data_IF_318176142038
#
_entry.id   IF_318176142038
#
_cell.length_a   1.000
_cell.length_b   1.000
_cell.length_c   1.000
_cell.angle_alpha   90.00
_cell.angle_beta   90.00
_cell.angle_gamma   90.00
#
_symmetry.space_group_name_H-M   'P 1'
#
loop_
_entity.id
_entity.type
_entity.pdbx_description
1 polymer ?
#
# COMPACT_ATOMS: atom_id res chain seq x y z
N UNK A 1 11.78 -12.62 -4.49
CA UNK A 1 10.64 -12.05 -4.95
C UNK A 1 10.75 -10.58 -5.53
N UNK A 2 10.70 -10.22 -5.80
CA UNK A 2 10.80 -8.32 -6.10
C UNK A 2 10.26 -7.83 -4.84
N UNK A 3 11.20 -7.02 -4.52
CA UNK A 3 11.29 -5.66 -3.64
C UNK A 3 11.60 -4.38 -3.52
N UNK A 4 11.05 -3.25 -3.70
CA UNK A 4 11.42 -1.95 -4.57
C UNK A 4 10.87 -1.19 -2.51
N UNK A 5 11.85 -0.17 -2.59
CA UNK A 5 11.47 0.22 -1.44
C UNK A 5 12.25 2.25 -1.44
N UNK A 6 11.97 2.98 -0.22
CA UNK A 6 12.62 4.47 -0.24
C UNK A 6 14.06 3.97 0.87
N UNK A 7 14.09 3.01 1.12
CA UNK A 7 15.23 2.52 2.31
C UNK A 7 16.18 2.76 0.69
N UNK A 8 17.75 3.00 0.99
CA UNK A 8 18.62 2.63 -0.06
C UNK A 8 19.24 1.55 0.67
N UNK A 9 19.25 0.30 -0.16
CA UNK A 9 20.56 -0.82 0.10
C UNK A 9 21.21 0.00 -0.58
N UNK A 10 22.65 -0.09 -0.13
CA UNK A 10 23.77 0.47 -0.55
C UNK A 10 24.06 0.54 -1.94
N UNK A 11 23.57 0.05 -3.19
CA UNK A 11 24.06 -0.05 -4.46
C UNK A 11 23.69 0.97 -5.22
N UNK A 12 24.78 1.82 -5.71
CA UNK A 12 24.50 3.33 -6.62
C UNK A 12 23.47 3.41 -7.17
N UNK A 13 21.98 3.42 -7.18
CA UNK A 13 21.03 4.24 -7.92
C UNK A 13 21.28 5.50 -8.24
N UNK A 14 21.68 5.67 -9.53
CA UNK A 14 21.95 7.25 -9.87
C UNK A 14 20.94 7.90 -10.27
N UNK A 15 20.91 8.95 -9.05
CA UNK A 15 19.92 9.83 -8.70
C UNK A 15 19.20 10.28 -9.59
N UNK A 16 17.83 10.25 -10.23
CA UNK A 16 17.60 10.74 -11.27
C UNK A 16 17.25 11.90 -10.68
N UNK A 17 17.57 13.44 -11.43
CA UNK A 17 17.33 13.99 -11.40
C UNK A 17 16.07 15.28 -10.85
N UNK A 18 15.43 15.02 -11.95
CA UNK A 18 13.76 15.40 -11.73
C UNK A 18 12.67 14.50 -12.91
N UNK A 19 11.57 14.39 -12.89
CA UNK A 19 10.11 13.97 -13.17
C UNK A 19 10.68 13.21 -14.39
N UNK A 20 10.69 14.15 -15.75
CA UNK A 20 11.06 13.64 -16.83
C UNK A 20 11.81 12.95 -16.82
N UNK A 21 13.19 12.99 -16.39
CA UNK A 21 14.00 12.03 -16.70
C UNK A 21 13.48 10.22 -16.40
N UNK A 22 12.60 10.33 -15.26
CA UNK A 22 11.99 8.81 -14.97
C UNK A 22 11.02 8.35 -16.20
N UNK A 23 10.48 9.21 -17.23
CA UNK A 23 9.48 9.79 -18.11
C UNK A 23 10.67 9.45 -19.64
N UNK A 24 11.94 9.61 -19.46
CA UNK A 24 12.44 9.39 -20.74
C UNK A 24 12.94 7.77 -21.16
N UNK A 25 12.25 7.94 -22.82
CA UNK A 25 13.02 6.47 -23.38
C UNK A 25 13.82 6.05 -23.27
N UNK A 26 14.97 6.69 -23.27
CA UNK A 26 16.45 6.82 -23.25
C UNK A 26 16.72 6.27 -21.88
N UNK A 27 16.40 6.87 -20.89
CA UNK A 27 16.53 6.15 -19.63
C UNK A 27 15.47 4.45 -19.39
N UNK A 28 14.58 4.48 -20.06
CA UNK A 28 14.01 2.91 -20.36
C UNK A 28 15.14 2.00 -20.76
N UNK A 29 15.94 2.07 -21.81
CA UNK A 29 16.71 1.17 -22.85
C UNK A 29 18.29 1.45 -21.77
N UNK A 30 18.48 2.86 -21.05
CA UNK A 30 19.51 2.48 -20.43
C UNK A 30 19.80 1.60 -19.25
N UNK A 31 18.41 1.48 -18.55
CA UNK A 31 17.86 0.31 -17.29
C UNK A 31 18.14 -0.83 -17.95
N UNK A 32 17.51 -1.16 -19.11
CA UNK A 32 17.59 -2.67 -19.88
C UNK A 32 19.03 -2.65 -20.32
N UNK A 33 19.69 -2.07 -20.56
CA UNK A 33 21.38 -2.31 -20.92
C UNK A 33 21.81 -2.53 -19.73
N UNK A 34 21.57 -1.65 -18.72
CA UNK A 34 22.47 -2.25 -17.49
C UNK A 34 22.03 -3.36 -16.79
N UNK A 35 20.65 -4.06 -16.79
CA UNK A 35 20.50 -5.06 -16.69
C UNK A 35 21.18 -6.05 -17.46
N UNK A 36 21.41 -5.60 -18.61
CA UNK A 36 22.20 -6.95 -19.94
C UNK A 36 20.81 -7.63 -20.02
N UNK A 37 19.59 -7.12 -20.12
CA UNK A 37 18.39 -7.35 -20.78
C UNK A 37 17.80 -6.96 -22.65
N UNK A 38 18.63 -5.60 -22.75
CA UNK A 38 18.62 -5.44 -23.94
C UNK A 38 20.54 -5.10 -24.33
N UNK A 39 20.30 -6.10 -25.09
CA UNK A 39 22.40 -5.96 -25.42
C UNK A 39 22.09 -5.07 -26.75
N UNK A 40 21.34 -5.26 -27.59
CA UNK A 40 21.50 -4.14 -28.92
C UNK A 40 20.04 -4.09 -28.88
N UNK A 41 19.97 -3.35 -30.07
CA UNK A 41 18.85 -2.60 -30.56
C UNK A 41 18.74 -3.16 -31.84
N UNK A 42 17.55 -3.99 -31.69
CA UNK A 42 17.21 -4.36 -32.89
C UNK A 42 15.32 -3.96 -33.09
N UNK A 43 14.44 -4.69 -33.74
CA UNK A 43 13.11 -4.13 -34.09
C UNK A 43 12.56 -4.15 -32.40
N UNK A 44 13.08 -4.72 -31.78
CA UNK A 44 12.04 -4.22 -30.23
C UNK A 44 13.10 -3.05 -29.42
N UNK A 45 12.49 -2.30 -28.72
CA UNK A 45 13.12 -1.74 -27.95
C UNK A 45 11.91 -1.76 -26.25
N UNK A 46 12.93 -1.93 -25.25
CA UNK A 46 11.97 -0.89 -23.85
C UNK A 46 11.78 0.53 -23.65
N UNK A 47 12.38 0.91 -24.73
CA UNK A 47 12.05 2.66 -24.86
C UNK A 47 10.76 3.15 -25.23
N UNK A 48 10.30 1.94 -26.07
CA UNK A 48 9.10 2.24 -26.99
C UNK A 48 7.97 1.12 -26.24
N UNK A 49 8.65 0.02 -25.51
CA UNK A 49 7.67 -0.82 -24.84
C UNK A 49 7.11 -0.37 -23.90
N UNK A 50 7.72 -0.09 -23.27
CA UNK A 50 7.21 0.46 -21.98
C UNK A 50 6.60 1.69 -21.80
N UNK A 51 6.60 2.57 -22.77
CA UNK A 51 5.47 3.46 -22.62
C UNK A 51 3.98 2.80 -23.21
N UNK A 52 4.13 1.65 -24.18
CA UNK A 52 3.17 1.48 -24.73
C UNK A 52 2.28 0.30 -23.73
N UNK A 53 2.92 -0.08 -22.74
CA UNK A 53 2.33 -0.95 -21.37
C UNK A 53 1.67 0.08 -19.89
N UNK A 54 2.60 1.12 -20.45
CA UNK A 54 1.82 2.32 -19.33
C UNK A 54 0.63 2.94 -19.72
N UNK A 55 0.34 3.03 -21.28
CA UNK A 55 -0.81 2.89 -21.95
C UNK A 55 -1.86 2.34 -21.85
N UNK A 56 -1.74 1.01 -22.51
CA UNK A 56 -2.29 0.12 -22.21
C UNK A 56 -3.06 -0.35 -20.61
N UNK A 57 -2.06 -0.48 -19.97
CA UNK A 57 -2.18 -0.26 -18.60
C UNK A 57 -3.63 0.61 -18.02
N UNK A 58 -3.86 1.83 -18.80
CA UNK A 58 -5.07 2.83 -18.63
C UNK A 58 -6.38 2.78 -19.37
N UNK A 59 -6.35 1.72 -20.38
CA UNK A 59 -7.46 1.31 -20.96
C UNK A 59 -8.46 0.38 -19.49
N UNK A 60 -9.11 1.44 -19.16
CA UNK A 60 -10.29 0.74 -18.73
C UNK A 60 -11.13 -0.26 -18.97
N UNK A 61 -11.14 -1.82 -19.30
CA UNK A 61 -12.16 -2.44 -19.78
C UNK A 61 -12.30 -3.47 -18.50
N UNK A 62 -13.48 -3.76 -17.96
CA UNK A 62 -13.36 -4.23 -16.69
C UNK A 62 -13.17 -6.04 -17.15
N UNK A 63 -13.43 -6.19 -18.28
CA UNK A 63 -13.33 -7.98 -18.88
C UNK A 63 -12.40 -7.90 -19.79
N UNK A 64 -11.58 -6.99 -20.42
CA UNK A 64 -10.89 -7.10 -21.22
C UNK A 64 -8.95 -7.59 -20.72
N UNK A 65 -8.72 -8.79 -21.09
CA UNK A 65 -7.20 -9.37 -21.06
C UNK A 65 -6.24 -8.98 -21.90
N UNK A 66 -5.15 -8.20 -21.29
CA UNK A 66 -4.30 -7.97 -21.90
C UNK A 66 -3.45 -8.93 -22.53
N UNK A 67 -3.34 -9.26 -24.03
CA UNK A 67 -2.63 -10.30 -24.47
C UNK A 67 -1.04 -9.81 -25.03
N UNK A 68 -0.39 -10.88 -24.80
CA UNK A 68 0.92 -10.45 -25.28
C UNK A 68 1.04 -10.13 -26.98
N UNK A 69 -0.17 -10.76 -27.43
CA UNK A 69 -0.13 -10.87 -28.95
C UNK A 69 -0.79 -9.41 -29.48
N UNK A 70 -1.56 -9.22 -28.83
CA UNK A 70 -2.59 -7.02 -28.62
C UNK A 70 -1.15 -6.40 -28.75
N UNK A 71 -0.39 -6.34 -27.60
CA UNK A 71 0.66 -5.64 -27.70
C UNK A 71 1.70 -5.73 -28.68
N UNK A 72 1.85 -6.88 -28.98
CA UNK A 72 2.86 -6.99 -30.47
C UNK A 72 2.13 -6.19 -31.28
N UNK A 73 0.91 -6.31 -31.98
CA UNK A 73 0.40 -5.23 -32.83
C UNK A 73 0.13 -4.28 -33.00
N UNK A 74 0.31 -3.54 -31.62
CA UNK A 74 -0.19 -2.48 -31.23
C UNK A 74 1.56 -1.76 -31.42
N UNK A 75 2.58 -2.53 -30.95
CA UNK A 75 3.70 -2.23 -30.83
C UNK A 75 3.91 -1.76 -32.43
N UNK A 76 3.87 -2.69 -33.35
CA UNK A 76 4.03 -2.69 -34.75
C UNK A 76 3.65 -1.52 -35.39
N UNK A 77 1.77 -1.35 -34.63
CA UNK A 77 1.64 -0.11 -35.44
C UNK A 77 1.83 1.04 -35.13
N UNK A 78 2.15 1.05 -33.49
CA UNK A 78 2.67 2.44 -33.24
C UNK A 78 4.20 2.79 -33.81
N UNK A 79 4.84 2.34 -33.63
CA UNK A 79 6.36 2.60 -34.12
C UNK A 79 6.40 1.75 -35.70
N UNK A 80 6.01 1.78 -36.48
CA UNK A 80 6.13 1.38 -38.19
C UNK A 80 7.68 -0.16 -37.85
N UNK A 81 7.26 -0.72 -37.10
CA UNK A 81 8.03 -1.48 -37.19
C UNK A 81 7.60 -3.53 -37.43
N UNK A 82 7.98 -4.23 -38.32
CA UNK A 82 7.37 -5.52 -38.49
C UNK A 82 8.09 -6.33 -38.02
N UNK A 83 8.03 -6.72 -36.67
CA UNK A 83 8.21 -7.67 -35.50
C UNK A 83 7.49 -9.06 -35.69
N UNK A 84 7.78 -10.40 -35.91
CA UNK A 84 6.86 -11.40 -36.06
C UNK A 84 6.75 -11.73 -34.20
N UNK A 85 5.90 -12.90 -33.96
CA UNK A 85 5.49 -13.13 -32.73
C UNK A 85 6.95 -13.82 -31.88
N UNK A 86 7.63 -14.55 -32.45
CA UNK A 86 8.86 -15.23 -31.23
C UNK A 86 9.53 -14.05 -31.17
N UNK A 87 10.42 -13.64 -31.87
CA UNK A 87 11.58 -12.36 -31.69
C UNK A 87 10.52 -11.51 -30.10
N UNK A 88 9.66 -11.08 -30.59
CA UNK A 88 8.84 -10.33 -29.50
C UNK A 88 8.36 -11.12 -28.04
N UNK A 89 7.93 -12.61 -28.17
CA UNK A 89 7.77 -13.05 -26.91
C UNK A 89 9.29 -13.37 -26.16
N UNK A 90 10.67 -13.45 -26.94
CA UNK A 90 11.98 -13.65 -26.82
C UNK A 90 12.36 -12.53 -25.48
N UNK A 91 12.02 -11.18 -26.45
CA UNK A 91 12.81 -10.10 -25.56
C UNK A 91 12.24 -10.11 -24.16
N UNK A 92 10.80 -10.47 -24.30
CA UNK A 92 9.83 -10.15 -22.53
C UNK A 92 10.45 -11.61 -22.23
N UNK A 93 10.82 -12.82 -22.14
CA UNK A 93 11.01 -14.15 -21.63
C UNK A 93 12.15 -14.22 -21.50
N UNK A 94 12.70 -13.60 -20.47
CA UNK A 94 13.94 -13.37 -20.02
C UNK A 94 13.77 -13.18 -18.47
N UNK A 95 13.96 -14.06 -17.66
CA UNK A 95 14.09 -14.61 -16.17
C UNK A 95 14.12 -12.66 -15.35
N UNK A 96 15.07 -11.58 -16.00
CA UNK A 96 15.37 -10.63 -15.24
C UNK A 96 14.35 -9.47 -15.78
N UNK A 97 13.10 -9.62 -16.87
CA UNK A 97 12.72 -8.79 -17.80
C UNK A 97 12.06 -8.30 -16.10
N UNK A 98 11.28 -8.14 -15.35
CA UNK A 98 10.18 -7.68 -14.28
C UNK A 98 11.85 -6.80 -13.09
N UNK A 99 12.95 -6.39 -13.36
CA UNK A 99 13.78 -5.55 -12.68
C UNK A 99 13.78 -4.73 -13.45
N UNK A 100 13.29 -4.16 -14.84
CA UNK A 100 13.31 -2.79 -15.32
C UNK A 100 12.09 -2.28 -14.42
N UNK A 101 11.25 -2.57 -14.29
CA UNK A 101 9.48 -1.65 -13.43
C UNK A 101 10.20 -1.64 -12.07
N UNK A 102 10.63 -3.00 -11.64
CA UNK A 102 11.21 -2.96 -10.08
C UNK A 102 12.51 -1.54 -10.08
N UNK A 103 13.36 -1.44 -11.20
CA UNK A 103 14.04 -0.02 -10.50
C UNK A 103 13.45 1.08 -10.83
N UNK A 104 12.45 1.31 -12.24
CA UNK A 104 11.71 2.07 -11.90
C UNK A 104 10.61 2.72 -11.09
N UNK A 105 10.28 1.66 -9.94
CA UNK A 105 9.40 1.94 -8.88
C UNK A 105 10.38 2.66 -7.63
N UNK A 106 11.77 2.05 -7.56
CA UNK A 106 12.40 2.23 -6.29
C UNK A 106 12.88 3.74 -6.94
N UNK A 107 13.19 4.25 -8.08
CA UNK A 107 13.33 5.69 -8.51
C UNK A 107 12.33 6.68 -8.67
N UNK A 108 10.99 5.64 -8.96
CA UNK A 108 10.09 7.13 -8.24
C UNK A 108 9.51 6.93 -7.40
N UNK A 109 9.61 6.12 -5.54
CA UNK A 109 9.74 6.29 -4.69
C UNK A 109 10.37 7.23 -4.23
N UNK A 110 11.69 6.83 -4.38
CA UNK A 110 12.92 8.05 -3.92
C UNK A 110 12.75 9.68 -4.05
N UNK A 111 11.89 9.74 -5.46
CA UNK A 111 11.61 11.14 -6.15
C UNK A 111 10.39 11.81 -5.51
N UNK A 112 9.39 10.90 -5.09
CA UNK A 112 8.33 11.07 -4.05
C UNK A 112 8.47 11.74 -2.43
N UNK A 113 9.87 10.35 -2.11
CA UNK A 113 10.15 11.39 -0.78
C UNK A 113 10.72 12.84 -1.06
N UNK A 114 11.54 12.64 -1.72
CA UNK A 114 12.02 14.23 -1.79
C UNK A 114 11.40 15.40 -2.11
N UNK A 115 10.30 15.10 -3.16
CA UNK A 115 9.34 16.11 -3.56
C UNK A 115 8.39 16.51 -2.39
N UNK A 116 7.84 15.54 -1.68
CA UNK A 116 7.11 15.66 -0.51
C UNK A 116 7.92 16.36 0.80
N UNK A 117 8.92 16.25 1.00
CA UNK A 117 9.83 17.14 1.62
C UNK A 117 9.76 18.54 1.48
N UNK A 118 9.33 19.05 0.10
CA UNK A 118 9.46 20.52 -0.42
C UNK A 118 8.19 21.08 -0.21
N UNK A 119 7.28 20.43 -0.12
CA UNK A 119 6.19 21.08 -0.27
C UNK A 119 5.57 21.73 0.88
N UNK A 120 4.69 22.98 1.03
CA UNK A 120 3.61 23.89 2.04
C UNK A 120 2.98 22.93 2.80
N UNK A 121 1.96 22.81 1.51
CA UNK A 121 0.81 22.23 1.87
C UNK A 121 1.04 20.71 2.62
N UNK A 122 2.16 19.87 2.19
CA UNK A 122 2.28 18.88 2.71
C UNK A 122 2.84 18.73 4.20
N UNK A 123 3.91 19.76 4.18
CA UNK A 123 4.32 20.35 5.77
C UNK A 123 3.28 20.40 6.80
N UNK A 124 1.96 21.41 6.76
CA UNK A 124 1.13 21.51 7.16
C UNK A 124 0.67 20.18 7.91
N UNK A 125 0.43 19.28 7.26
CA UNK A 125 -0.55 18.19 7.47
C UNK A 125 0.67 16.83 8.31
N UNK A 126 2.22 17.13 7.70
CA UNK A 126 2.74 16.30 7.87
C UNK A 126 3.44 16.52 9.58
N UNK A 127 3.41 18.04 9.91
CA UNK A 127 3.89 18.37 11.03
C UNK A 127 2.44 18.06 12.58
N UNK A 128 1.48 18.01 11.86
CA UNK A 128 0.51 17.36 12.86
C UNK A 128 0.87 16.14 13.44
N UNK A 129 1.20 15.58 12.17
CA UNK A 129 1.45 13.87 12.63
C UNK A 129 2.59 13.52 13.47
N UNK A 130 3.44 14.29 12.89
CA UNK A 130 5.19 14.57 13.77
C UNK A 130 4.63 14.92 14.95
N UNK A 131 4.00 15.94 15.32
CA UNK A 131 3.80 16.53 16.65
C UNK A 131 3.00 15.33 17.72
N UNK A 132 2.64 14.19 16.93
CA UNK A 132 1.63 13.20 17.45
C UNK A 132 2.57 12.04 17.18
N UNK A 133 3.72 11.76 16.75
CA UNK A 133 4.73 10.78 16.92
C UNK A 133 5.39 11.66 18.23
N UNK A 134 6.19 12.31 17.97
CA UNK A 134 6.30 13.19 19.16
C UNK A 134 5.72 12.83 20.53
N UNK A 135 4.64 13.14 20.92
CA UNK A 135 3.42 12.76 21.75
C UNK A 135 3.60 11.66 22.49
N UNK A 136 3.99 10.57 21.20
CA UNK A 136 4.10 8.88 22.21
C UNK A 136 5.69 8.68 22.27
N UNK A 137 6.31 9.80 21.74
CA UNK A 137 7.85 9.11 22.22
C UNK A 137 8.29 8.29 20.44
N UNK A 138 7.72 7.93 19.15
CA UNK A 138 7.84 7.26 18.20
C UNK A 138 8.95 8.29 17.07
N UNK A 139 9.14 8.00 15.90
CA UNK A 139 9.99 8.37 14.92
C UNK A 139 8.67 8.49 13.97
N UNK A 140 8.28 7.51 13.74
CA UNK A 140 7.19 7.41 12.93
C UNK A 140 5.96 6.38 12.76
N UNK A 141 4.62 6.50 12.25
CA UNK A 141 3.82 5.51 11.84
C UNK A 141 3.77 4.45 10.66
N UNK A 142 4.13 3.30 10.90
CA UNK A 142 4.12 2.75 9.57
C UNK A 142 3.12 1.86 9.42
N UNK A 143 2.40 1.95 8.47
CA UNK A 143 1.05 1.31 8.25
C UNK A 143 1.08 0.34 7.17
N UNK A 144 0.96 -1.28 7.35
CA UNK A 144 1.07 -2.29 6.82
C UNK A 144 0.20 -3.03 6.19
N UNK A 145 -0.02 -3.81 5.03
CA UNK A 145 -1.25 -4.00 4.54
C UNK A 145 -1.01 -5.10 3.23
N UNK A 146 -1.51 -6.30 3.01
CA UNK A 146 -1.29 -7.15 2.10
C UNK A 146 -2.47 -7.41 1.09
N UNK A 147 -2.20 -7.31 -0.31
CA UNK A 147 -3.70 -7.60 -0.81
C UNK A 147 -3.04 -8.77 -1.85
N UNK A 148 -4.20 -9.63 -2.07
CA UNK A 148 -4.08 -10.67 -2.84
C UNK A 148 -4.71 -10.29 -4.62
N UNK A 149 -3.71 -10.62 -5.40
CA UNK A 149 -4.03 -10.29 -6.81
C UNK A 149 -3.91 -11.90 -7.43
N UNK A 150 -5.61 -11.92 -8.17
CA UNK A 150 -5.68 -13.29 -8.80
C UNK A 150 -5.39 -14.33 -9.86
N UNK A 151 -4.45 -15.16 -9.85
CA UNK A 151 -3.75 -15.46 -11.54
C UNK A 151 -4.71 -16.40 -11.79
N UNK A 152 -4.53 -17.00 -13.23
CA UNK A 152 -5.21 -17.57 -14.23
C UNK A 152 -5.16 -19.03 -13.40
N UNK A 153 -5.79 -19.79 -13.44
CA UNK A 153 -5.45 -21.62 -13.45
C UNK A 153 -4.45 -21.84 -14.30
N UNK A 154 -4.13 -20.96 -15.59
CA UNK A 154 -3.17 -21.75 -16.09
C UNK A 154 -1.18 -21.28 -15.83
N UNK A 155 -1.01 -20.62 -14.61
CA UNK A 155 -0.34 -19.92 -13.77
C UNK A 155 0.06 -21.51 -12.56
N UNK A 156 -0.60 -22.02 -12.11
CA UNK A 156 -0.82 -23.02 -11.25
C UNK A 156 0.59 -23.54 -11.25
N UNK A 157 1.54 -23.96 -12.36
CA UNK A 157 2.11 -24.55 -12.59
C UNK A 157 3.42 -23.58 -11.83
N UNK A 158 3.33 -21.97 -11.73
CA UNK A 158 4.56 -21.13 -11.65
C UNK A 158 4.57 -20.39 -10.21
N UNK A 159 3.42 -20.61 -9.98
CA UNK A 159 2.65 -19.93 -8.60
C UNK A 159 1.89 -21.26 -7.65
N UNK A 160 2.51 -20.90 -6.68
CA UNK A 160 1.64 -21.69 -5.75
C UNK A 160 -0.01 -21.24 -5.32
N UNK A 161 -0.77 -22.00 -5.17
CA UNK A 161 -2.14 -22.17 -5.00
C UNK A 161 -2.33 -22.20 -3.52
N UNK A 162 -3.01 -21.22 -3.05
CA UNK A 162 -3.95 -20.82 -2.12
C UNK A 162 -4.53 -22.26 -1.54
N UNK A 163 -4.22 -22.96 -0.63
CA UNK A 163 -5.35 -23.84 -0.07
C UNK A 163 -4.35 -25.72 -0.09
N UNK A 164 -3.04 -25.95 -0.49
CA UNK A 164 -2.18 -27.13 -0.25
C UNK A 164 -1.91 -27.43 0.92
N UNK A 165 -2.66 -26.74 1.76
CA UNK A 165 -2.78 -27.80 3.57
C UNK A 165 -4.15 -27.68 4.20
N UNK A 166 -5.24 -27.61 3.55
CA UNK A 166 -6.42 -27.92 4.12
C UNK A 166 -6.88 -29.01 3.63
N UNK A 167 -6.88 -30.25 3.97
CA UNK A 167 -7.86 -31.75 3.88
C UNK A 167 -9.47 -30.98 3.95
N UNK A 168 -10.04 -30.54 2.91
CA UNK A 168 -11.35 -30.22 3.12
C UNK A 168 -11.79 -31.92 2.20
N UNK A 169 -12.62 -32.14 3.43
CA UNK A 169 -13.23 -33.39 2.89
C UNK A 169 -14.05 -32.91 1.48
N UNK A 170 -14.23 -34.07 0.49
CA UNK A 170 -15.37 -33.63 -0.45
C UNK A 170 -15.49 -33.04 -0.98
N UNK A 171 -15.42 -31.91 -1.73
CA UNK A 171 -15.44 -31.19 -2.80
C UNK A 171 -14.65 -31.03 -4.06
N UNK A 172 -14.86 -31.51 -4.75
CA UNK A 172 -14.50 -31.62 -6.51
C UNK A 172 -14.26 -30.16 -6.80
N UNK A 173 -15.01 -29.26 -6.32
CA UNK A 173 -14.52 -27.58 -6.73
C UNK A 173 -14.01 -26.51 -5.72
N UNK A 174 -12.69 -26.77 -5.28
CA UNK A 174 -12.78 -26.26 -4.32
C UNK A 174 -11.50 -25.40 -5.30
N UNK A 175 -11.67 -23.83 -5.91
CA UNK A 175 -11.05 -23.12 -6.43
C UNK A 175 -9.90 -22.78 -5.81
N UNK A 176 -9.11 -23.26 -5.82
CA UNK A 176 -7.52 -22.80 -5.50
C UNK A 176 -6.69 -22.49 -6.41
N UNK A 177 -7.11 -21.25 -6.55
CA UNK A 177 -6.10 -20.81 -7.48
C UNK A 177 -5.30 -19.76 -7.25
N UNK A 178 -4.09 -19.96 -8.27
CA UNK A 178 -2.68 -19.14 -7.69
C UNK A 178 -2.98 -17.75 -7.72
N UNK A 179 -1.71 -17.57 -7.37
CA UNK A 179 -2.14 -16.03 -6.73
C UNK A 179 -0.58 -15.33 -6.74
N UNK A 180 -0.51 -13.42 -6.06
CA UNK A 180 0.49 -12.81 -5.93
C UNK A 180 -0.23 -12.49 -5.17
N UNK A 181 0.63 -11.80 -3.60
CA UNK A 181 0.23 -10.76 -3.06
C UNK A 181 1.38 -9.84 -2.98
N UNK A 182 0.87 -8.67 -2.95
CA UNK A 182 1.43 -7.40 -2.51
C UNK A 182 1.37 -7.34 -1.05
N UNK A 183 2.42 -6.54 -0.49
CA UNK A 183 2.44 -6.29 0.72
C UNK A 183 3.07 -4.68 0.88
N UNK A 184 2.33 -4.07 1.43
CA UNK A 184 3.10 -2.24 1.25
C UNK A 184 3.25 -1.47 2.57
N UNK A 185 3.91 -0.75 3.02
CA UNK A 185 4.18 -0.37 3.90
C UNK A 185 4.09 1.21 3.90
N UNK A 186 3.72 1.87 4.18
CA UNK A 186 3.45 3.49 4.27
C UNK A 186 3.74 4.45 5.38
N UNK A 187 4.33 4.83 5.05
CA UNK A 187 4.67 5.95 6.29
C UNK A 187 3.85 7.48 6.57
N UNK A 188 2.89 7.17 7.88
CA UNK A 188 2.24 8.33 7.68
C UNK A 188 2.86 9.54 7.92
N UNK A 189 4.07 9.55 8.80
CA UNK A 189 4.91 11.30 8.61
C UNK A 189 5.46 11.33 7.18
N UNK A 190 5.91 10.68 6.36
CA UNK A 190 6.33 10.58 4.94
C UNK A 190 5.02 11.00 4.04
N UNK A 191 4.53 10.59 4.37
CA UNK A 191 2.80 10.14 3.38
C UNK A 191 3.25 9.48 2.21
N UNK A 192 4.01 8.56 2.14
CA UNK A 192 4.77 7.59 1.05
C UNK A 192 4.93 6.30 1.24
N UNK A 193 5.06 5.55 0.42
CA UNK A 193 5.40 4.48 0.64
C UNK A 193 6.86 4.25 0.83
N UNK A 194 7.02 3.26 1.57
CA UNK A 194 8.13 2.74 2.35
C UNK A 194 8.81 1.75 1.59
N UNK A 195 8.17 0.94 1.33
CA UNK A 195 8.13 -0.29 0.36
C UNK A 195 7.63 -1.09 0.16
N UNK A 196 7.23 -1.76 -1.09
CA UNK A 196 6.54 -2.68 -1.97
C UNK A 196 7.46 -4.00 -2.23
N UNK A 197 6.76 -5.41 -0.96
CA UNK A 197 7.38 -6.88 -1.50
C UNK A 197 6.04 -7.89 -2.11
N UNK A 198 6.16 -8.46 -3.40
CA UNK A 198 5.61 -9.35 -3.81
C UNK A 198 5.96 -10.76 -3.80
N UNK A 199 4.94 -11.63 -3.05
CA UNK A 199 5.33 -13.24 -2.72
C UNK A 199 4.15 -13.75 -3.20
N UNK A 200 4.55 -14.98 -3.26
CA UNK A 200 2.74 -16.05 -3.84
C UNK A 200 1.96 -15.90 -2.98
N UNK A 201 0.77 -16.00 -3.15
CA UNK A 201 -0.49 -15.82 -2.37
C UNK A 201 -0.55 -16.97 -1.37
N UNK A 202 0.45 -17.22 -1.08
CA UNK A 202 0.62 -18.88 0.36
C UNK A 202 1.58 -18.15 1.05
N UNK A 203 1.96 -17.23 0.49
CA UNK A 203 3.52 -16.64 2.00
C UNK A 203 2.75 -16.33 2.81
N UNK A 204 3.85 -15.91 3.47
CA UNK A 204 3.10 -15.46 5.33
C UNK A 204 3.56 -13.93 5.15
N UNK A 205 2.16 -13.54 5.19
CA UNK A 205 2.40 -11.67 5.31
C UNK A 205 3.13 -11.39 6.88
N UNK A 206 3.41 -12.06 7.76
CA UNK A 206 4.45 -11.74 8.80
C UNK A 206 6.24 -11.73 8.77
N UNK A 207 6.11 -12.42 7.37
CA UNK A 207 7.74 -12.20 7.25
C UNK A 207 7.83 -11.51 6.19
N UNK A 208 7.46 -10.75 5.93
CA UNK A 208 7.11 -9.67 4.61
C UNK A 208 7.43 -8.18 5.37
N UNK A 209 7.41 -8.36 6.76
CA UNK A 209 7.21 -7.32 7.74
C UNK A 209 9.21 -6.55 8.20
N UNK A 210 9.54 -5.49 7.03
CA UNK A 210 10.68 -5.45 7.68
C UNK A 210 10.60 -4.37 8.88
N UNK A 211 10.48 -4.78 9.79
CA UNK A 211 10.58 -3.97 11.19
C UNK A 211 12.19 -3.77 11.38
N UNK A 212 13.39 -4.21 11.14
CA UNK A 212 14.72 -4.26 11.13
C UNK A 212 14.97 -3.00 10.92
N UNK A 213 14.62 -2.47 9.80
CA UNK A 213 15.03 -1.38 8.76
C UNK A 213 14.21 -0.03 9.45
N UNK A 214 13.42 -0.08 10.25
CA UNK A 214 13.03 0.87 11.50
C UNK A 214 13.39 0.81 12.65
N UNK A 215 13.57 2.37 13.11
CA UNK A 215 13.95 2.41 14.49
C UNK A 215 13.13 3.20 15.52
N UNK A 216 12.38 3.15 16.34
CA UNK A 216 11.88 3.71 17.19
C UNK A 216 10.40 3.71 16.55
N UNK A 217 9.82 3.25 15.52
CA UNK A 217 8.46 3.67 15.22
C UNK A 217 7.48 2.46 15.45
N UNK A 218 5.99 3.27 15.27
CA UNK A 218 5.53 2.47 15.39
C UNK A 218 4.07 1.28 14.23
N UNK A 219 4.46 -0.23 14.33
CA UNK A 219 4.07 -0.52 12.68
C UNK A 219 2.24 -0.71 13.40
N UNK A 220 1.29 0.01 12.61
CA UNK A 220 -0.31 -0.63 12.14
C UNK A 220 -0.32 -1.29 11.71
N UNK A 221 -1.13 -2.93 12.14
CA UNK A 221 -1.28 -3.67 11.23
C UNK A 221 -2.61 -4.45 11.32
N UNK A 222 -3.07 -5.32 10.54
CA UNK A 222 -4.32 -6.25 10.48
C UNK A 222 -3.93 -7.53 11.22
N UNK A 223 -5.14 -8.12 12.07
CA UNK A 223 -5.56 -9.43 12.60
C UNK A 223 -4.77 -10.20 11.82
N UNK A 224 -4.51 -10.28 10.14
CA UNK A 224 -3.70 -11.17 9.63
C UNK A 224 -2.02 -11.31 10.29
N UNK A 225 -1.59 -10.23 10.92
CA UNK A 225 -0.22 -10.15 11.89
C UNK A 225 -0.19 -10.00 13.08
N UNK A 226 -1.38 -10.94 13.85
CA UNK A 226 -0.99 -11.66 14.98
C UNK A 226 -0.05 -12.78 14.79
N UNK A 227 1.17 -12.91 16.24
CA UNK A 227 2.02 -13.97 16.05
C UNK A 227 3.09 -13.16 16.99
N UNK A 228 3.59 -14.43 18.09
CA UNK A 228 4.12 -13.91 19.02
C UNK A 228 5.68 -13.31 18.89
N UNK A 229 5.83 -14.24 17.90
CA UNK A 229 6.98 -14.66 17.36
C UNK A 229 7.49 -12.89 16.81
N UNK A 230 6.54 -12.46 15.63
CA UNK A 230 6.66 -11.16 14.90
C UNK A 230 6.74 -10.02 16.15
N UNK A 231 5.55 -10.45 17.23
CA UNK A 231 5.65 -9.07 18.19
C UNK A 231 6.42 -9.03 18.99
N UNK A 232 7.39 -10.21 19.48
CA UNK A 232 8.89 -10.25 20.28
C UNK A 232 9.89 -9.56 19.43
N UNK A 233 9.87 -10.40 18.03
CA UNK A 233 10.63 -9.50 17.16
C UNK A 233 10.84 -7.71 17.02
N UNK A 234 9.63 -6.99 16.70
CA UNK A 234 9.60 -6.08 16.90
C UNK A 234 9.97 -5.69 18.08
N UNK A 235 9.28 -5.79 19.32
CA UNK A 235 9.72 -5.27 20.11
C UNK A 235 11.38 -5.22 20.74
N UNK A 236 11.97 -6.11 20.35
CA UNK A 236 13.73 -6.41 20.34
C UNK A 236 14.46 -5.81 19.85
N UNK A 237 13.98 -5.18 18.21
CA UNK A 237 14.39 -4.57 17.42
C UNK A 237 14.02 -2.75 17.61
N UNK A 238 13.54 -2.37 19.25
CA UNK A 238 13.09 -1.20 19.62
C UNK A 238 11.93 -0.69 18.82
N UNK A 239 10.98 -1.16 18.68
CA UNK A 239 9.94 -0.59 17.42
C UNK A 239 8.63 -1.15 18.34
N UNK A 240 7.97 -0.39 17.64
CA UNK A 240 5.83 -0.67 18.65
C UNK A 240 5.18 -1.26 17.58
N UNK A 241 4.33 -1.69 17.80
CA UNK A 241 3.37 -2.55 17.45
C UNK A 241 1.84 -1.76 17.54
N UNK A 242 0.88 -1.84 16.96
CA UNK A 242 -0.33 -1.76 17.03
C UNK A 242 -1.44 -2.83 16.52
N UNK A 243 -1.62 -4.17 16.79
CA UNK A 243 -2.28 -5.21 15.73
C UNK A 243 -3.64 -4.97 16.12
N UNK A 244 -4.88 -5.43 15.28
CA UNK A 244 -6.25 -5.92 15.68
C UNK A 244 -6.10 -7.19 15.65
N UNK A 245 -6.91 -7.90 16.64
CA UNK A 245 -6.80 -8.73 17.93
C UNK A 245 -7.74 -9.98 16.55
N UNK A 246 -7.80 -10.80 17.10
CA UNK A 246 -8.99 -11.72 16.90
C UNK A 246 -9.98 -11.60 18.76
N UNK A 247 -11.33 -12.17 18.11
CA UNK A 247 -12.30 -11.94 19.15
C UNK A 247 -12.07 -13.06 20.33
N UNK A 248 -11.16 -14.37 19.38
CA UNK A 248 -10.95 -15.18 20.19
C UNK A 248 -9.22 -15.12 20.90
N UNK A 249 -8.82 -14.14 21.53
CA UNK A 249 -7.44 -13.93 21.97
C UNK A 249 -7.30 -15.05 22.82
N UNK A 250 -6.12 -15.67 22.62
CA UNK A 250 -5.67 -16.62 23.80
C UNK A 250 -4.77 -15.56 24.78
N UNK A 251 -4.89 -16.11 26.09
CA UNK A 251 -4.24 -15.36 26.85
C UNK A 251 -4.90 -15.34 28.40
N UNK A 252 -4.50 -15.42 29.47
CA UNK A 252 -4.90 -15.11 30.56
C UNK A 252 -4.36 -13.52 30.97
N UNK A 253 -5.88 -12.60 31.40
CA UNK A 253 -5.34 -11.57 32.36
C UNK A 253 -5.22 -11.24 33.43
N UNK A 254 -3.71 -10.25 33.44
CA UNK A 254 -2.90 -10.58 34.66
C UNK A 254 -2.68 -8.78 35.07
N UNK A 255 -3.58 -7.98 34.52
CA UNK A 255 -4.54 -6.62 34.97
C UNK A 255 -5.45 -6.03 34.08
N UNK A 256 -5.93 -5.39 34.57
CA UNK A 256 -7.87 -5.09 33.82
C UNK A 256 -7.94 -3.65 34.56
N UNK A 257 -8.08 -2.60 33.82
CA UNK A 257 -8.53 -1.39 33.51
C UNK A 257 -9.89 -0.81 33.17
N UNK A 258 -10.50 -0.13 33.38
CA UNK A 258 -11.91 0.79 33.09
C UNK A 258 -11.30 2.12 32.36
N UNK A 259 -11.83 2.93 32.13
CA UNK A 259 -11.59 3.60 31.03
C UNK A 259 -11.34 4.78 32.00
N UNK A 260 -11.66 4.91 33.53
CA UNK A 260 -11.20 6.02 34.38
C UNK A 260 -9.82 5.39 35.10
N UNK A 261 -9.39 4.17 34.81
CA UNK A 261 -7.93 3.83 35.38
C UNK A 261 -7.83 3.08 36.67
N UNK A 262 -9.18 2.43 37.06
CA UNK A 262 -9.82 2.10 38.25
C UNK A 262 -9.24 0.75 38.07
N UNK A 263 -9.09 -0.42 39.01
CA UNK A 263 -8.59 -1.86 38.69
C UNK A 263 -9.70 -2.85 38.82
N UNK A 264 -10.13 -3.24 37.50
CA UNK A 264 -10.73 -4.52 37.46
C UNK A 264 -10.36 -5.72 38.16
N UNK A 265 -10.46 -5.76 39.45
CA UNK A 265 -10.03 -7.38 39.89
C UNK A 265 -11.01 -8.78 39.66
N UNK A 266 -12.47 -8.37 38.94
CA UNK A 266 -13.06 -9.32 38.80
C UNK A 266 -12.79 -10.04 37.12
N UNK A 267 -11.44 -9.56 36.54
CA UNK A 267 -11.17 -9.86 35.45
C UNK A 267 -9.63 -10.48 35.35
N UNK A 268 -9.36 -10.95 36.50
CA UNK A 268 -7.98 -11.30 36.88
C UNK A 268 -8.18 -12.82 36.74
N UNK A 269 -7.14 -13.55 36.08
CA UNK A 269 -7.22 -14.71 35.79
C UNK A 269 -8.25 -15.20 34.61
N UNK A 270 -8.70 -14.61 34.19
CA UNK A 270 -9.75 -14.73 33.14
C UNK A 270 -9.21 -15.05 31.82
N UNK A 271 -9.76 -15.51 30.73
CA UNK A 271 -9.31 -15.36 29.16
C UNK A 271 -9.86 -14.39 28.77
N UNK A 272 -9.65 -13.45 27.96
CA UNK A 272 -10.16 -12.01 27.29
C UNK A 272 -11.76 -12.42 26.71
N UNK A 273 -11.13 -13.83 25.87
CA UNK A 273 -13.05 -14.49 25.26
C UNK A 273 -14.19 -14.69 26.37
N UNK A 274 -13.88 -15.42 27.61
CA UNK A 274 -14.53 -15.11 28.46
C UNK A 274 -15.24 -13.82 28.42
N UNK A 275 -14.78 -12.95 28.79
CA UNK A 275 -15.64 -11.06 28.91
C UNK A 275 -16.17 -10.73 27.34
N UNK A 276 -16.37 -11.52 26.89
CA UNK A 276 -17.28 -10.81 25.80
C UNK A 276 -18.89 -10.57 25.94
N UNK A 277 -19.30 -10.38 26.72
CA UNK A 277 -20.32 -10.56 26.92
C UNK A 277 -20.75 -10.06 28.31
N UNK A 278 -19.56 -9.35 29.24
CA UNK A 278 -19.68 -8.48 30.39
C UNK A 278 -18.82 -7.18 29.91
N UNK A 279 -19.29 -6.63 31.04
CA UNK A 279 -18.80 -5.08 30.94
C UNK A 279 -19.54 -4.53 29.38
N UNK A 280 -20.38 -4.80 29.33
CA UNK A 280 -21.10 -4.16 28.09
C UNK A 280 -21.07 -2.87 27.57
N UNK A 281 -21.26 -1.78 28.79
CA UNK A 281 -21.44 -0.61 28.83
C UNK A 281 -20.00 0.18 29.25
N UNK A 282 -18.58 -0.36 29.03
CA UNK A 282 -17.78 0.58 29.57
C UNK A 282 -17.42 0.38 28.01
N UNK A 283 -17.36 1.76 27.56
CA UNK A 283 -16.64 2.00 26.41
C UNK A 283 -15.07 1.82 25.77
N UNK A 284 -14.23 1.51 26.90
CA UNK A 284 -13.02 1.24 26.83
C UNK A 284 -12.21 0.35 28.08
N UNK A 285 -11.78 -1.22 27.40
CA UNK A 285 -11.21 -1.72 28.79
C UNK A 285 -9.73 -1.97 28.43
N UNK A 286 -9.31 -1.83 29.64
CA UNK A 286 -7.47 -1.83 29.02
C UNK A 286 -6.88 -3.23 29.82
N UNK A 287 -6.32 -4.17 29.10
CA UNK A 287 -5.75 -5.07 29.78
C UNK A 287 -4.62 -5.43 29.66
N UNK A 288 -3.71 -6.07 30.43
CA UNK A 288 -2.23 -6.45 31.01
C UNK A 288 -2.63 -7.93 30.58
N UNK A 289 -2.27 -9.01 29.75
CA UNK A 289 -2.33 -10.18 29.04
C UNK A 289 -1.02 -11.47 28.75
N UNK A 290 -1.27 -12.22 29.23
CA UNK A 290 0.07 -13.17 29.45
C UNK A 290 -0.43 -14.03 28.13
N UNK A 291 -0.07 -14.13 27.17
CA UNK A 291 0.29 -15.04 26.32
C UNK A 291 0.65 -16.34 26.41
N UNK A 292 -0.13 -17.45 25.75
CA UNK A 292 0.25 -19.06 25.62
C UNK A 292 2.00 -19.41 25.80
N UNK A 293 2.58 -17.99 25.27
CA UNK A 293 4.08 -17.99 24.72
C UNK A 293 4.77 -17.23 25.72
N UNK A 294 4.09 -17.18 26.97
CA UNK A 294 4.63 -16.58 28.46
C UNK A 294 5.38 -15.00 27.73
N UNK A 295 4.60 -13.92 26.98
CA UNK A 295 5.42 -12.69 27.18
C UNK A 295 3.87 -12.16 27.03
N UNK A 296 4.08 -10.76 28.00
CA UNK A 296 3.03 -9.78 28.08
C UNK A 296 2.47 -8.93 27.07
N UNK A 297 1.40 -8.84 26.65
CA UNK A 297 0.92 -8.10 25.61
C UNK A 297 -0.22 -7.03 26.59
N UNK A 298 -0.06 -5.59 26.01
CA UNK A 298 -1.11 -4.90 26.41
C UNK A 298 -2.19 -5.13 25.14
N UNK A 299 -3.41 -5.33 25.85
CA UNK A 299 -4.32 -5.98 24.81
C UNK A 299 -5.65 -4.20 25.48
N UNK A 300 -6.00 -3.59 24.71
CA UNK A 300 -7.30 -2.74 24.99
C UNK A 300 -8.25 -3.66 23.82
N UNK A 301 -10.14 -3.35 24.74
CA UNK A 301 -11.12 -3.30 23.91
C UNK A 301 -11.83 -2.08 23.57
N UNK A 302 -12.50 -1.92 22.50
CA UNK A 302 -12.91 -0.53 22.53
C UNK A 302 -14.29 -0.99 21.61
N UNK A 303 -15.26 0.47 22.57
CA UNK A 303 -16.54 -0.39 22.25
C UNK A 303 -16.50 0.29 20.27
N UNK A 304 -17.02 -0.45 19.55
CA UNK A 304 -17.36 0.62 18.25
C UNK A 304 -18.67 -0.05 17.18
N UNK A 305 -19.30 1.08 16.34
CA UNK A 305 -20.32 0.37 16.00
C UNK A 305 -20.19 0.26 14.79
N UNK A 306 -20.72 -1.22 14.00
CA UNK A 306 -20.49 -0.50 12.47
C UNK A 306 -21.60 0.17 11.54
N UNK A 307 -21.62 -0.02 9.90
CA UNK A 307 -22.39 0.96 9.55
C UNK A 307 -24.04 0.64 9.64
N UNK A 308 -24.09 -0.45 9.52
CA UNK A 308 -25.46 -0.35 10.15
C UNK A 308 -25.97 -0.18 11.36
N UNK A 309 -25.04 0.53 12.44
CA UNK A 309 -25.47 1.06 13.61
C UNK A 309 -25.18 -0.30 14.61
N UNK A 310 -25.10 -1.15 14.55
CA UNK A 310 -24.37 -2.61 15.76
C UNK A 310 -23.70 -2.33 15.84
N UNK A 311 -23.78 -2.32 17.43
CA UNK A 311 -22.45 -2.16 18.28
C UNK A 311 -21.67 -3.52 19.06
N UNK A 312 -19.84 -3.28 18.75
CA UNK A 312 -19.83 -4.36 18.31
C UNK A 312 -18.33 -3.83 19.68
N UNK A 313 -17.43 -5.17 19.49
CA UNK A 313 -15.68 -4.72 19.99
C UNK A 313 -14.81 -4.54 19.40
N UNK A 314 -13.71 -3.78 19.36
CA UNK A 314 -12.63 -3.71 18.23
C UNK A 314 -12.07 -4.59 19.74
N UNK A 315 -10.76 -5.77 19.26
CA UNK A 315 -9.40 -5.53 20.32
C UNK A 315 -8.37 -5.41 19.69
N UNK A 316 -7.90 -4.32 20.17
CA UNK A 316 -6.18 -3.98 19.46
C UNK A 316 -5.02 -4.43 20.46
N UNK A 317 -4.17 -4.88 20.01
CA UNK A 317 -3.30 -5.38 20.81
C UNK A 317 -1.45 -4.56 20.67
N UNK A 318 -0.82 -4.60 21.73
CA UNK A 318 0.38 -3.48 21.40
C UNK A 318 1.21 -3.63 22.82
N UNK A 319 2.79 -2.92 22.40
CA UNK A 319 3.68 -3.40 23.68
C UNK A 319 3.69 -1.81 24.30
N UNK A 320 2.79 -0.95 23.28
CA UNK A 320 2.75 0.72 23.76
C UNK A 320 2.70 0.78 25.50
N UNK A 321 3.28 1.61 26.28
CA UNK A 321 2.85 1.61 27.71
C UNK A 321 1.98 2.01 28.14
N UNK A 322 0.72 2.22 28.74
CA UNK A 322 -0.46 2.78 29.21
C UNK A 322 -0.28 4.24 29.96
N UNK A 323 0.76 4.85 30.48
CA UNK A 323 1.33 6.06 30.46
C UNK A 323 1.99 6.88 29.51
N UNK A 324 1.75 6.45 28.00
CA UNK A 324 2.08 7.00 26.76
C UNK A 324 1.23 7.26 25.98
N UNK A 325 0.29 6.15 26.25
CA UNK A 325 -0.76 6.62 25.12
C UNK A 325 -2.48 5.69 25.92
N UNK A 326 -3.06 6.71 25.71
CA UNK A 326 -5.03 6.21 26.36
C UNK A 326 -5.53 5.16 25.31
N UNK A 327 -6.45 4.41 25.94
CA UNK A 327 -7.49 3.60 25.16
C UNK A 327 -7.94 4.18 23.59
N UNK A 328 -8.81 5.28 24.19
CA UNK A 328 -8.97 6.25 23.18
C UNK A 328 -7.77 6.29 22.10
N UNK A 329 -7.05 7.26 22.68
CA UNK A 329 -5.72 7.28 21.31
C UNK A 329 -5.24 6.08 19.99
N UNK A 330 -5.50 4.92 21.24
CA UNK A 330 -5.12 3.85 20.35
C UNK A 330 -5.73 3.07 19.68
N UNK A 331 -7.33 3.56 19.90
CA UNK A 331 -8.50 3.12 18.73
C UNK A 331 -8.42 4.08 17.62
N UNK A 332 -7.97 5.36 18.17
CA UNK A 332 -8.31 5.99 16.97
C UNK A 332 -7.24 6.23 16.02
N UNK A 333 -6.08 6.01 16.35
CA UNK A 333 -4.86 5.52 15.66
C UNK A 333 -5.09 4.43 15.00
N UNK A 334 -5.17 3.32 14.89
CA UNK A 334 -5.82 2.44 14.89
C UNK A 334 -6.57 2.71 13.04
N UNK A 335 -7.58 3.49 13.05
CA UNK A 335 -8.13 3.96 12.04
C UNK A 335 -7.70 4.47 11.09
N UNK A 336 -6.33 4.90 10.99
CA UNK A 336 -5.24 5.46 9.81
C UNK A 336 -5.24 4.45 9.13
N UNK A 337 -4.83 3.43 9.28
CA UNK A 337 -4.57 1.63 8.86
C UNK A 337 -5.79 1.89 7.62
N UNK A 338 -6.49 2.52 7.49
CA UNK A 338 -7.63 2.71 6.37
C UNK A 338 -6.82 3.54 5.21
N UNK A 339 -5.85 3.89 5.71
CA UNK A 339 -5.04 4.98 3.99
C UNK A 339 -4.79 3.70 3.52
N UNK A 340 -3.62 2.69 3.83
CA UNK A 340 -2.83 1.68 2.87
C UNK A 340 -3.95 1.18 2.34
N UNK A 341 -5.17 0.71 2.72
CA UNK A 341 -6.60 0.30 2.25
C UNK A 341 -6.52 0.90 0.97
N UNK A 342 -6.92 2.33 1.02
CA UNK A 342 -7.54 2.88 -0.09
C UNK A 342 -6.42 2.89 -1.30
N UNK A 343 -4.89 3.03 -0.90
CA UNK A 343 -4.03 2.68 -1.86
C UNK A 343 -4.35 1.31 -3.07
N UNK A 344 -4.68 0.47 -1.90
CA UNK A 344 -4.27 -0.80 -2.61
C UNK A 344 -6.09 -1.04 -3.25
N UNK A 345 -7.04 -0.39 -3.11
CA UNK A 345 -7.64 -0.59 -3.60
C UNK A 345 -7.74 0.69 -4.89
N UNK A 346 -7.30 1.36 -4.91
CA UNK A 346 -7.13 2.18 -6.01
C UNK A 346 -6.27 1.62 -7.51
N UNK A 347 -5.60 0.68 -6.70
CA UNK A 347 -4.14 0.57 -7.37
C UNK A 347 -5.03 -1.56 -7.99
N UNK A 348 -5.97 -1.87 -7.69
CA UNK A 348 -6.27 -2.86 -7.87
C UNK A 348 -7.33 -2.33 -9.04
N UNK A 349 -8.47 -1.43 -8.51
CA UNK A 349 -9.23 -1.17 -9.53
C UNK A 349 -8.56 -0.06 -11.39
N UNK A 350 -8.24 0.68 -10.67
CA UNK A 350 -7.04 1.79 -11.53
C UNK A 350 -5.99 1.19 -12.44
N UNK A 351 -5.57 0.30 -12.75
CA UNK A 351 -4.60 -0.60 -13.87
C UNK A 351 -4.60 -1.85 -14.41
N UNK A 352 -6.08 -2.62 -14.51
CA UNK A 352 -6.23 -3.95 -15.03
C UNK A 352 -5.00 -4.83 -14.20
N UNK A 353 -4.66 -4.66 -13.36
CA UNK A 353 -3.93 -5.50 -12.61
C UNK A 353 -3.91 -7.21 -12.81
N UNK A 354 -5.32 -7.73 -12.57
CA UNK A 354 -5.83 -8.88 -12.97
C UNK A 354 -5.86 -8.98 -14.12
N UNK A 355 -5.66 -8.68 -15.42
CA UNK A 355 -5.93 -8.91 -17.08
C UNK A 355 -4.48 -9.41 -17.77
N UNK A 356 -4.11 -9.96 -17.00
CA UNK A 356 -2.84 -10.04 -17.70
C UNK A 356 -2.48 -11.88 -18.09
N UNK A 357 -2.11 -11.83 -19.66
CA UNK A 357 -2.76 -13.20 -20.38
C UNK A 357 -1.03 -14.00 -20.65
N UNK A 358 -0.46 -14.82 -19.50
CA UNK A 358 0.68 -15.35 -19.65
C UNK A 358 0.91 -16.37 -17.84
N UNK A 359 1.92 -17.57 -18.27
CA UNK A 359 2.02 -18.06 -17.36
C UNK A 359 2.99 -17.74 -17.24
N UNK A 360 4.26 -17.29 -17.56
CA UNK A 360 5.52 -17.13 -17.17
C UNK A 360 5.66 -15.86 -16.43
N UNK A 361 6.12 -16.78 -14.95
CA UNK A 361 5.92 -15.97 -13.70
C UNK A 361 7.40 -14.83 -13.97
N UNK A 362 8.25 -14.63 -14.72
CA UNK A 362 8.40 -13.05 -15.26
C UNK A 362 7.93 -11.80 -15.65
N UNK A 363 7.02 -12.40 -16.69
CA UNK A 363 6.93 -11.70 -17.59
C UNK A 363 5.12 -11.56 -16.42
N UNK A 364 4.76 -12.34 -15.57
CA UNK A 364 3.36 -11.84 -14.46
C UNK A 364 3.95 -10.46 -13.86
N UNK A 365 5.50 -11.34 -13.24
CA UNK A 365 5.82 -9.85 -12.07
C UNK A 365 6.40 -9.16 -13.02
N UNK A 366 6.53 -8.78 -14.50
CA UNK A 366 7.13 -7.83 -15.16
C UNK A 366 5.64 -6.87 -15.41
N UNK A 367 4.48 -7.05 -15.21
CA UNK A 367 3.15 -6.37 -15.61
C UNK A 367 2.39 -5.84 -14.57
N UNK A 368 2.70 -6.38 -13.36
CA UNK A 368 2.18 -6.56 -12.01
C UNK A 368 3.11 -5.36 -11.45
N UNK A 369 4.48 -5.11 -11.69
CA UNK A 369 5.42 -4.07 -11.35
C UNK A 369 4.88 -2.99 -12.27
N UNK A 370 5.11 -2.89 -13.45
CA UNK A 370 4.26 -2.48 -14.23
C UNK A 370 3.03 -1.12 -13.73
N UNK A 371 1.74 -2.60 -13.30
CA UNK A 371 0.38 -1.49 -12.97
C UNK A 371 1.29 -0.95 -11.50
N UNK A 372 1.94 -1.20 -10.78
CA UNK A 372 2.26 -0.57 -9.47
C UNK A 372 2.90 0.57 -10.02
N UNK A 373 3.73 0.73 -10.62
CA UNK A 373 4.74 2.23 -11.58
C UNK A 373 3.72 3.06 -11.70
N UNK A 374 2.74 2.56 -12.64
CA UNK A 374 1.93 2.93 -13.45
C UNK A 374 0.48 4.22 -12.12
N UNK A 375 0.30 3.35 -10.67
CA UNK A 375 -0.41 3.46 -10.24
C UNK A 375 0.27 5.19 -9.22
N UNK A 376 1.94 4.46 -9.36
CA UNK A 376 2.35 5.83 -8.22
C UNK A 376 2.48 6.83 -8.75
N UNK A 377 3.19 6.92 -10.30
CA UNK A 377 3.19 8.05 -11.49
C UNK A 377 1.54 8.43 -11.32
N UNK A 378 0.63 7.84 -11.63
CA UNK A 378 -1.00 8.79 -10.80
C UNK A 378 -1.08 9.77 -9.99
N UNK A 379 -0.87 8.74 -8.74
CA UNK A 379 -0.92 8.98 -7.45
C UNK A 379 0.05 10.67 -7.16
N UNK A 380 1.78 10.54 -8.21
CA UNK A 380 2.02 11.89 -7.44
C UNK A 380 2.01 12.69 -8.71
N UNK A 381 1.30 12.38 -10.06
CA UNK A 381 0.57 13.29 -10.83
C UNK A 381 -0.27 14.51 -9.97
N UNK A 382 -1.26 13.78 -9.08
CA UNK A 382 -2.50 13.56 -8.68
C UNK A 382 -1.92 14.83 -7.27
N UNK A 383 -1.11 14.61 -7.09
CA UNK A 383 -0.49 15.44 -5.57
C UNK A 383 0.32 16.68 -6.37
N UNK A 384 0.86 16.28 -7.38
CA UNK A 384 1.38 17.75 -7.79
C UNK A 384 -0.01 18.64 -8.19
N UNK A 385 -1.08 18.49 -8.81
CA UNK A 385 -2.37 18.92 -9.12
C UNK A 385 -2.84 19.81 -7.74
N UNK A 386 -2.91 19.16 -6.28
CA UNK A 386 -3.07 19.27 -5.20
C UNK A 386 -2.45 20.58 -4.88
N UNK A 387 -0.66 20.39 -4.86
CA UNK A 387 0.08 21.54 -4.88
C UNK A 387 0.06 22.66 -5.53
N UNK A 388 -0.63 22.94 -6.60
CA UNK A 388 -0.64 23.73 -7.34
C UNK A 388 -2.05 24.12 -7.67
N UNK A 389 -2.85 23.60 -6.37
CA UNK A 389 -4.32 24.32 -6.54
C UNK A 389 -5.02 24.24 -5.32
N UNK A 390 -4.68 24.94 -4.52
CA UNK A 390 -4.51 24.99 -2.78
C UNK A 390 -6.59 24.94 -2.40
N UNK A 391 -7.05 25.84 -3.80
CA UNK A 391 -8.55 25.27 -3.64
C UNK A 391 -9.22 24.19 -3.73
N UNK A 392 -8.50 23.11 -4.08
CA UNK A 392 -8.94 21.81 -4.42
C UNK A 392 -8.56 21.01 -2.31
N UNK A 393 -9.76 20.51 -2.17
CA UNK A 393 -9.46 19.99 -0.81
C UNK A 393 -9.23 18.78 -0.67
N UNK A 394 -9.52 18.00 -1.78
CA UNK A 394 -9.43 16.82 -1.53
C UNK A 394 -9.63 15.99 -3.24
N UNK A 395 -8.94 15.13 -3.16
CA UNK A 395 -9.04 14.20 -4.83
C UNK A 395 -9.51 12.84 -4.76
N UNK A 396 -9.96 12.48 -5.55
CA UNK A 396 -10.96 11.11 -5.45
C UNK A 396 -9.40 9.44 -5.89
N UNK A 397 -9.08 8.86 -5.02
CA UNK A 397 -7.88 8.01 -5.52
C UNK A 397 -8.79 7.29 -6.75
N UNK A 398 -10.06 7.34 -6.69
CA UNK A 398 -10.69 6.22 -7.32
C UNK A 398 -10.83 7.11 -8.54
N UNK A 399 -11.24 8.04 -8.64
CA UNK A 399 -11.60 8.96 -10.02
C UNK A 399 -10.34 9.24 -10.83
N UNK A 400 -8.94 9.34 -9.87
CA UNK A 400 -7.76 9.59 -9.93
C UNK A 400 -7.07 8.44 -11.34
N UNK A 401 -7.14 7.22 -10.58
CA UNK A 401 -6.77 6.37 -10.96
C UNK A 401 -7.44 5.20 -12.19
N UNK A 402 -8.72 6.02 -12.53
CA UNK A 402 -9.32 5.62 -13.75
C UNK A 402 -9.61 6.47 -14.66
N UNK A 403 -8.76 7.21 -14.44
CA UNK A 403 -8.58 8.69 -15.13
C UNK A 403 -8.01 8.63 -16.73
N UNK A 404 -9.23 8.39 -18.05
CA UNK A 404 -8.41 8.36 -19.18
C UNK A 404 -7.61 9.57 -19.82
N UNK A 405 -7.12 10.38 -19.36
CA UNK A 405 -6.48 11.45 -19.70
C UNK A 405 -4.81 10.55 -19.30
N UNK A 406 -4.72 9.56 -19.10
CA UNK A 406 -3.71 9.16 -18.93
C UNK A 406 -3.25 8.12 -19.70
N UNK A 407 -3.73 7.70 -20.27
CA UNK A 407 -3.70 6.82 -21.06
C UNK A 407 -3.14 7.86 -22.44
N UNK A 408 -3.63 9.13 -23.02
CA UNK A 408 -3.29 9.63 -24.20
C UNK A 408 -1.14 10.17 -23.23
N UNK A 409 -1.31 10.87 -22.08
CA UNK A 409 -0.07 11.35 -21.72
C UNK A 409 1.33 10.82 -21.27
N UNK A 410 0.77 9.11 -21.00
CA UNK A 410 2.17 8.29 -20.95
C UNK A 410 2.48 7.54 -23.03
N UNK A 411 1.50 7.42 -23.77
CA UNK A 411 1.63 7.45 -25.16
C UNK A 411 2.54 8.61 -25.69
N UNK A 412 2.60 9.84 -24.99
CA UNK A 412 3.07 10.83 -25.90
C UNK A 412 4.41 11.18 -24.63
N UNK A 413 4.50 11.72 -23.55
CA UNK A 413 5.38 11.77 -22.53
C UNK A 413 7.02 11.49 -22.69
N UNK A 414 6.71 10.13 -22.90
CA UNK A 414 8.33 9.35 -23.20
C UNK A 414 9.05 9.93 -24.41
N UNK A 415 8.65 10.63 -25.35
CA UNK A 415 9.11 11.03 -26.60
C UNK A 415 9.10 12.53 -26.52
N UNK A 416 8.97 13.03 -26.06
CA UNK A 416 8.57 14.64 -26.32
C UNK A 416 9.63 15.30 -25.85
N UNK A 417 10.41 16.36 -25.86
CA UNK A 417 11.51 17.00 -25.13
C UNK A 417 10.92 18.25 -24.29
N UNK A 418 11.62 18.26 -23.25
CA UNK A 418 11.22 18.43 -21.73
C UNK A 418 9.98 19.85 -21.52
N UNK A 419 10.26 20.61 -22.40
CA UNK A 419 8.97 21.87 -22.26
C UNK A 419 7.97 21.42 -22.58
N UNK A 420 7.83 20.53 -24.06
CA UNK A 420 6.66 19.73 -24.11
C UNK A 420 5.84 18.70 -22.98
N UNK A 421 6.80 18.56 -22.74
CA UNK A 421 6.69 17.21 -21.78
C UNK A 421 5.48 18.26 -20.08
N UNK A 422 6.34 19.26 -19.96
CA UNK A 422 5.75 19.95 -18.78
C UNK A 422 4.03 20.76 -19.18
N UNK A 423 4.21 21.16 -20.30
CA UNK A 423 2.97 21.48 -20.88
C UNK A 423 1.59 20.52 -20.95
N UNK A 424 2.03 19.34 -21.68
CA UNK A 424 1.29 17.89 -21.42
C UNK A 424 1.39 18.08 -20.00
N UNK A 425 1.61 17.35 -19.14
CA UNK A 425 2.06 17.58 -17.89
C UNK A 425 0.95 18.37 -16.94
N UNK A 426 0.96 20.08 -17.27
CA UNK A 426 -0.28 20.85 -17.24
C UNK A 426 -1.42 20.82 -17.71
N UNK A 427 -1.28 20.11 -18.85
CA UNK A 427 -2.80 19.79 -19.14
C UNK A 427 -3.97 18.79 -18.37
N UNK A 428 -2.90 17.82 -18.00
CA UNK A 428 -3.17 16.42 -17.24
C UNK A 428 -3.77 17.43 -15.37
N UNK A 429 -2.84 17.89 -15.20
CA UNK A 429 -2.99 18.71 -13.62
C UNK A 429 -4.48 18.99 -13.45
N UNK A 430 -4.77 19.89 -15.09
CA UNK A 430 -5.55 20.76 -15.33
C UNK A 430 -7.06 20.14 -15.16
N UNK A 431 -6.85 18.76 -16.17
CA UNK A 431 -8.06 17.83 -16.20
C UNK A 431 -8.27 17.28 -15.01
N UNK A 432 -7.20 16.62 -14.05
CA UNK A 432 -7.36 15.96 -12.91
C UNK A 432 -7.88 17.17 -11.42
N UNK A 433 -7.50 18.43 -12.00
CA UNK A 433 -8.71 19.45 -11.01
C UNK A 433 -10.15 19.35 -11.32
N UNK A 434 -10.35 19.21 -12.50
CA UNK A 434 -11.89 19.77 -12.61
C UNK A 434 -12.61 18.39 -12.77
N UNK A 435 -11.98 17.44 -12.82
CA UNK A 435 -12.62 15.86 -13.59
C UNK A 435 -12.75 14.66 -11.61
N UNK A 436 -11.89 14.87 -11.22
CA UNK A 436 -11.41 14.31 -10.33
C UNK A 436 -11.22 14.78 -8.55
N UNK A 437 -11.79 15.76 -8.89
CA UNK A 437 -12.30 16.25 -7.03
C UNK A 437 -13.26 15.51 -6.62
N UNK A 438 -13.05 15.18 -5.21
CA UNK A 438 -14.45 14.81 -4.62
C UNK A 438 -15.30 15.76 -4.26
N UNK A 439 -16.49 15.56 -4.81
CA UNK A 439 -17.66 16.51 -4.33
C UNK A 439 -18.71 16.32 -3.70
N UNK A 440 -18.70 14.51 -2.92
CA UNK A 440 -19.48 14.15 -2.21
C UNK A 440 -18.77 13.59 -0.80
N UNK A 441 -18.89 13.74 0.22
CA UNK A 441 -18.66 12.95 1.87
C UNK A 441 -19.00 11.90 1.75
N UNK A 442 -18.08 10.60 1.15
CA UNK A 442 -18.66 9.57 1.10
C UNK A 442 -18.16 8.62 2.41
N UNK A 443 -18.90 8.09 3.20
CA UNK A 443 -18.41 7.27 4.68
C UNK A 443 -17.44 6.27 4.45
N UNK A 444 -17.66 6.04 2.77
CA UNK A 444 -16.69 4.92 2.74
C UNK A 444 -15.26 5.26 2.23
N UNK A 445 -15.23 6.52 1.82
CA UNK A 445 -13.81 6.81 1.32
C UNK A 445 -12.91 8.18 2.80
N UNK A 446 -12.94 7.99 3.81
CA UNK A 446 -12.85 8.79 4.45
C UNK A 446 -11.75 8.95 5.31
N UNK A 447 -10.72 9.11 4.18
CA UNK A 447 -10.00 9.84 5.21
C UNK A 447 -9.20 11.07 4.13
N UNK A 448 -10.23 12.58 3.88
CA UNK A 448 -9.96 13.79 3.43
C UNK A 448 -8.56 14.34 4.48
N UNK A 449 -8.06 14.65 3.31
CA UNK A 449 -6.51 15.62 4.48
C UNK A 449 -7.45 16.36 5.94
N UNK A 450 -8.30 16.63 5.32
CA UNK A 450 -9.07 17.44 6.75
C UNK A 450 -9.56 16.19 7.54
N UNK A 451 -9.90 15.34 6.97
CA UNK A 451 -10.38 14.27 8.05
C UNK A 451 -9.05 13.71 9.04
N UNK A 452 -8.17 13.14 7.98
CA UNK A 452 -7.12 12.84 9.08
C UNK A 452 -6.58 14.39 9.88
N UNK A 453 -6.70 15.31 9.48
CA UNK A 453 -6.04 16.65 10.28
C UNK A 453 -6.92 16.31 11.49
N UNK A 454 -8.23 16.55 11.63
CA UNK A 454 -9.20 16.02 12.59
C UNK A 454 -9.03 15.18 13.73
N UNK A 455 -8.81 13.53 12.89
CA UNK A 455 -8.50 11.95 13.70
C UNK A 455 -6.70 12.67 14.16
N UNK A 456 -6.32 13.33 13.60
CA UNK A 456 -4.40 13.37 14.27
C UNK A 456 -4.75 14.24 15.44
N UNK A 457 -5.71 15.68 15.69
CA UNK A 457 -6.05 16.73 16.60
C UNK A 457 -6.52 15.72 17.74
N UNK A 458 -8.01 14.83 17.33
CA UNK A 458 -8.58 14.08 18.38
C UNK A 458 -7.41 13.22 19.26
N UNK A 459 -6.76 12.45 18.16
CA UNK A 459 -5.53 11.83 19.19
C UNK A 459 -4.67 12.49 19.78
N UNK A 460 -4.03 14.02 19.62
CA UNK A 460 -3.46 15.04 20.13
C UNK A 460 -3.85 15.15 21.45
N UNK A 461 -5.54 15.47 21.33
CA UNK A 461 -6.00 16.63 22.33
C UNK A 461 -6.55 14.96 23.18
N UNK A 462 -6.93 14.07 23.40
CA UNK A 462 -7.67 12.77 23.79
C UNK A 462 -8.37 13.01 23.94
N UNK A 463 -9.26 13.53 23.08
CA UNK A 463 -11.25 13.92 23.11
C UNK A 463 -12.02 13.25 21.38
N UNK A 464 -12.73 13.21 21.67
CA UNK A 464 -13.57 13.03 20.31
C UNK A 464 -13.67 14.06 19.86
N UNK A 465 -13.85 13.90 18.03
CA UNK A 465 -13.80 14.56 16.87
C UNK A 465 -15.02 15.87 17.00
N UNK A 466 -16.17 15.12 17.43
CA UNK A 466 -16.89 15.93 18.23
C UNK A 466 -17.07 17.29 19.02
N UNK A 467 -16.25 17.26 19.90
CA UNK A 467 -16.01 18.11 20.30
C UNK A 467 -14.83 18.95 20.29
N UNK A 468 -13.89 18.95 19.02
CA UNK A 468 -13.33 19.62 18.62
C UNK A 468 -14.10 20.70 17.06
N UNK A 469 -14.96 20.31 16.81
CA UNK A 469 -15.73 21.04 15.66
C UNK A 469 -16.46 22.76 16.05
N UNK A 470 -16.86 22.08 17.80
CA UNK A 470 -17.10 23.60 18.49
C UNK A 470 -16.63 24.09 19.21
#
# INVERSE_FOLDING_TARGET
>A
MPRFSTISDNNSSTIISNFKDIFDRFNFVKIAKKLRIEIRHRKFSFGEFIPLVFSKLCEHQKEHVLSLEELRLEYQRLFNVEISNKPFHNALDKEDVYKIPQELASNLLQQLSKHFKKSRHYRNGTELIKQMCKQFGVNDVILIDGTEIALRYSCALNFECKGKGRKQKDDADSDTKPGLKLHVAFSLTKQTIEYITITEACGSERDEVLFDKFKNCLFIMDRGYVSSKLEKDIAASGNYFLIKDKKNTAGTIIKAFNKAGEALTKCLGKKISSLKDTFTDEEYLDFDVETKQGHNVRVIRAKSSDRDGNTGFVYLRTNLKRGVISCFQLHQLYRTRWTVELFMKALKTGNSLQAINSSKKHIILFFVIMSVVTSLIKTYIGLLTLQDNPGIKALSMLKLHSCCIFKEFFRKACFVKKTVFYEQLKKVKDFISSNCQRTKPSARDALKLKDMILLVNSIIHNKPITTLEA
#
